data_IF_769359266300
#
_entry.id   IF_769359266300
#
_cell.length_a   1.000
_cell.length_b   1.000
_cell.length_c   1.000
_cell.angle_alpha   90.00
_cell.angle_beta   90.00
_cell.angle_gamma   90.00
#
_symmetry.space_group_name_H-M   'P 1'
#
loop_
_entity.id
_entity.type
_entity.pdbx_description
1 polymer ?
#
# COMPACT_ATOMS: atom_id res chain seq x y z
N UNK A 1 21.46 -46.21 1.04
CA UNK A 1 19.94 -45.76 0.54
C UNK A 1 19.17 -44.25 0.54
N UNK A 2 19.18 -44.39 2.21
CA UNK A 2 18.63 -42.97 3.01
C UNK A 2 19.48 -41.81 2.29
N UNK A 3 20.44 -41.73 2.40
CA UNK A 3 21.33 -40.47 1.60
C UNK A 3 20.56 -39.51 0.27
N UNK A 4 19.88 -41.03 -0.41
CA UNK A 4 19.49 -40.58 -1.85
C UNK A 4 17.80 -39.69 -1.18
N UNK A 5 17.59 -40.47 -0.30
CA UNK A 5 15.88 -39.77 -0.26
C UNK A 5 16.09 -38.52 1.20
N UNK A 6 16.89 -38.25 1.57
CA UNK A 6 17.65 -37.21 1.97
C UNK A 6 17.74 -35.88 1.14
N UNK A 7 18.10 -36.00 -0.06
CA UNK A 7 18.79 -35.18 -1.01
C UNK A 7 17.03 -34.78 -1.82
N UNK A 8 16.42 -35.70 -2.18
CA UNK A 8 14.96 -35.47 -2.34
C UNK A 8 14.06 -34.87 -1.65
N UNK A 9 14.17 -35.06 -0.24
CA UNK A 9 13.64 -33.69 0.48
C UNK A 9 13.86 -32.77 0.50
N UNK A 10 15.00 -32.41 0.73
CA UNK A 10 15.58 -31.18 1.01
C UNK A 10 15.54 -30.43 -0.84
N UNK A 11 15.77 -31.22 -1.98
CA UNK A 11 15.08 -30.13 -3.49
C UNK A 11 13.99 -29.69 -3.18
N UNK A 12 12.52 -30.32 -2.36
CA UNK A 12 11.51 -30.39 -2.44
C UNK A 12 10.77 -29.06 -1.47
N UNK A 13 11.67 -28.31 -1.18
CA UNK A 13 11.80 -27.34 -0.09
C UNK A 13 12.07 -25.75 -1.25
N UNK A 14 12.76 -25.80 -1.95
CA UNK A 14 13.23 -24.14 -2.93
C UNK A 14 11.68 -24.12 -3.88
N UNK A 15 11.03 -24.53 -3.84
CA UNK A 15 9.62 -23.77 -4.67
C UNK A 15 8.66 -22.87 -4.44
N UNK A 16 8.88 -22.51 -3.42
CA UNK A 16 7.70 -21.58 -2.84
C UNK A 16 8.57 -19.87 -2.55
N UNK A 17 8.54 -19.48 -3.30
CA UNK A 17 9.31 -18.20 -3.95
C UNK A 17 7.74 -17.78 -4.42
N UNK A 18 7.29 -17.44 -3.98
CA UNK A 18 5.83 -16.49 -4.55
C UNK A 18 6.52 -15.31 -5.19
N UNK A 19 6.36 -14.69 -6.80
CA UNK A 19 7.04 -12.99 -6.99
C UNK A 19 6.17 -12.20 -6.29
N UNK A 20 6.87 -11.74 -5.13
CA UNK A 20 6.47 -10.74 -5.13
C UNK A 20 6.55 -9.56 -6.38
N UNK A 21 5.24 -9.82 -6.94
CA UNK A 21 5.01 -8.52 -8.35
C UNK A 21 4.64 -7.46 -7.40
N UNK A 22 5.33 -6.65 -8.45
CA UNK A 22 4.96 -5.09 -8.57
C UNK A 22 3.30 -4.96 -8.67
N UNK A 23 2.77 -4.66 -7.29
CA UNK A 23 1.35 -4.67 -7.76
C UNK A 23 0.93 -2.73 -7.98
N UNK A 24 0.56 -2.24 -9.18
CA UNK A 24 0.66 -1.35 -8.77
C UNK A 24 -0.98 -0.80 -8.16
N UNK A 25 -1.32 0.44 -7.97
CA UNK A 25 -2.60 1.17 -7.41
C UNK A 25 -3.09 1.40 -8.57
N UNK A 26 -4.54 1.48 -8.12
CA UNK A 26 -5.35 1.83 -9.63
C UNK A 26 -6.55 3.19 -8.63
N UNK A 27 -6.38 4.12 -8.54
CA UNK A 27 -8.12 5.01 -8.71
C UNK A 27 -9.26 4.57 -9.21
N UNK A 28 -10.09 4.32 -8.38
CA UNK A 28 -11.56 3.82 -9.12
C UNK A 28 -12.60 4.85 -8.26
N UNK A 29 -13.32 5.34 -9.87
CA UNK A 29 -14.57 6.39 -9.08
C UNK A 29 -16.17 5.56 -9.93
N UNK A 30 -16.84 6.18 -9.21
CA UNK A 30 -18.36 6.25 -9.63
C UNK A 30 -18.50 6.70 -10.63
N UNK A 31 -19.05 5.95 -12.00
CA UNK A 31 -18.82 6.58 -13.07
C UNK A 31 -19.79 7.48 -13.42
N UNK A 32 -20.72 8.01 -12.25
CA UNK A 32 -21.59 8.98 -12.27
C UNK A 32 -20.52 10.65 -12.21
N UNK A 33 -19.55 9.96 -11.30
CA UNK A 33 -18.26 11.49 -11.31
C UNK A 33 -18.52 12.23 -12.67
N UNK A 34 -18.31 11.58 -13.81
CA UNK A 34 -17.90 12.14 -14.98
C UNK A 34 -16.79 12.30 -15.25
N UNK A 35 -15.36 11.83 -14.56
CA UNK A 35 -14.29 12.22 -14.49
C UNK A 35 -13.29 11.48 -15.01
N UNK A 36 -12.51 12.39 -16.14
CA UNK A 36 -11.60 11.37 -17.09
C UNK A 36 -10.84 11.00 -16.38
N UNK A 37 -10.02 11.73 -15.81
CA UNK A 37 -8.43 11.44 -15.10
C UNK A 37 -8.05 12.60 -13.68
N UNK A 38 -7.92 11.90 -12.90
CA UNK A 38 -6.92 13.30 -11.40
C UNK A 38 -5.64 13.20 -11.35
N UNK A 39 -5.35 14.21 -11.21
CA UNK A 39 -4.07 13.94 -10.67
C UNK A 39 -3.64 13.63 -9.48
N UNK A 40 -2.39 13.26 -9.10
CA UNK A 40 -2.00 12.63 -7.46
C UNK A 40 -2.47 13.45 -6.47
N UNK A 41 -2.18 15.13 -6.85
CA UNK A 41 -2.36 16.22 -5.98
C UNK A 41 -3.74 16.03 -5.83
N UNK A 42 -4.53 15.73 -6.96
CA UNK A 42 -6.19 16.38 -6.25
C UNK A 42 -6.57 14.80 -5.68
N UNK A 43 -6.11 13.71 -6.15
CA UNK A 43 -6.69 12.72 -5.34
C UNK A 43 -5.81 12.74 -3.52
N UNK A 44 -4.69 13.71 -3.23
CA UNK A 44 -4.39 13.87 -2.28
C UNK A 44 -5.21 14.63 -1.03
N UNK A 45 -5.46 16.28 -1.84
CA UNK A 45 -6.46 17.02 -1.50
C UNK A 45 -8.14 15.80 -1.28
N UNK A 46 -8.64 15.02 -1.74
CA UNK A 46 -9.61 14.48 -1.53
C UNK A 46 -9.39 13.91 -0.57
N UNK A 47 -8.42 12.79 -0.53
CA UNK A 47 -8.37 12.08 0.96
C UNK A 47 -7.64 12.71 2.32
N UNK A 48 -7.62 13.66 1.82
CA UNK A 48 -6.73 14.83 3.27
C UNK A 48 -7.64 15.72 3.37
N UNK A 49 -9.22 15.62 2.89
CA UNK A 49 -10.02 16.30 3.41
C UNK A 49 -10.31 17.48 2.73
N UNK A 50 -9.63 18.28 2.04
CA UNK A 50 -9.12 19.06 1.36
C UNK A 50 -9.92 19.75 -0.18
N UNK A 51 -10.94 18.22 -0.17
CA UNK A 51 -11.42 19.05 -1.18
C UNK A 51 -12.39 17.44 -1.13
N UNK A 52 -14.03 18.16 -1.01
CA UNK A 52 -15.15 17.51 -1.17
C UNK A 52 -16.34 17.46 -1.84
N UNK A 53 -15.71 18.11 -3.01
CA UNK A 53 -16.48 18.34 -4.23
C UNK A 53 -15.66 18.00 -5.18
N UNK A 54 -16.24 17.22 -6.73
CA UNK A 54 -15.67 17.54 -7.88
C UNK A 54 -16.84 17.90 -8.87
N UNK A 55 -16.44 19.20 -9.37
CA UNK A 55 -17.74 19.79 -9.93
C UNK A 55 -19.53 19.60 -8.94
N UNK A 56 -20.02 19.54 -9.43
CA UNK A 56 -21.21 19.63 -8.33
C UNK A 56 -21.75 18.40 -7.63
N UNK A 57 -20.51 17.20 -7.67
CA UNK A 57 -20.71 16.13 -6.88
C UNK A 57 -19.93 15.91 -5.52
N UNK A 58 -20.47 15.00 -4.38
CA UNK A 58 -20.09 14.97 -3.68
C UNK A 58 -19.65 14.37 -3.69
N UNK A 59 -18.17 14.22 -3.42
CA UNK A 59 -17.08 13.19 -3.13
C UNK A 59 -17.25 12.04 -1.81
N UNK A 60 -17.09 11.05 -2.01
CA UNK A 60 -17.01 9.70 -0.67
C UNK A 60 -15.97 8.97 -0.79
N UNK A 61 -14.87 9.22 -0.11
CA UNK A 61 -13.53 8.95 -0.07
C UNK A 61 -13.60 7.09 0.53
N UNK A 62 -13.25 5.77 -0.44
CA UNK A 62 -13.04 4.57 0.44
C UNK A 62 -11.75 4.48 0.97
N UNK A 63 -11.88 4.05 2.03
CA UNK A 63 -10.24 3.83 2.17
C UNK A 63 -10.10 2.35 2.96
N UNK A 64 -9.32 1.48 2.94
CA UNK A 64 -9.50 -0.04 3.53
C UNK A 64 -8.70 0.14 4.91
N UNK A 65 -9.04 -1.56 5.63
CA UNK A 65 -8.70 -1.51 6.86
C UNK A 65 -7.02 -1.78 6.91
N UNK A 66 -6.43 -0.99 8.26
CA UNK A 66 -5.41 -0.77 8.59
C UNK A 66 -4.16 -2.26 8.54
N UNK A 67 -4.81 -3.15 8.13
CA UNK A 67 -4.36 -4.29 7.82
C UNK A 67 -3.43 -4.82 6.82
N UNK A 68 -4.24 -3.69 5.65
CA UNK A 68 -3.99 -3.88 4.18
C UNK A 68 -2.80 -3.37 3.79
N UNK A 69 -2.09 -4.20 3.05
CA UNK A 69 -0.71 -3.85 2.34
C UNK A 69 -0.86 -2.55 1.89
N UNK A 70 -2.31 -2.59 0.91
CA UNK A 70 -2.49 -1.36 -0.07
C UNK A 70 -2.50 -0.17 0.81
N UNK A 71 -3.12 -0.31 1.92
CA UNK A 71 -3.21 1.23 2.31
C UNK A 71 -2.01 1.72 2.99
N UNK A 72 -1.00 0.73 3.33
CA UNK A 72 0.47 1.27 3.77
C UNK A 72 0.97 1.83 2.66
N UNK A 73 1.26 1.43 1.38
CA UNK A 73 1.40 1.87 0.64
C UNK A 73 0.58 2.70 0.17
N UNK A 74 -0.08 3.28 -0.02
CA UNK A 74 -1.04 3.92 0.11
C UNK A 74 -0.95 5.66 0.47
N UNK A 75 -1.12 5.64 1.63
CA UNK A 75 -0.53 6.51 2.25
C UNK A 75 0.83 6.85 2.88
N UNK A 76 2.10 6.33 2.33
CA UNK A 76 3.45 6.45 2.26
C UNK A 76 3.67 7.38 1.16
N UNK A 77 3.20 6.61 0.02
CA UNK A 77 3.73 7.03 -1.46
C UNK A 77 2.56 7.50 -2.11
N UNK A 78 1.31 7.59 -1.70
CA UNK A 78 0.75 8.66 -2.17
C UNK A 78 0.29 9.71 -1.69
N UNK A 79 0.12 9.56 -0.49
CA UNK A 79 -0.50 10.76 0.71
C UNK A 79 1.02 11.37 1.71
N UNK A 80 2.24 10.53 1.44
CA UNK A 80 3.16 11.24 2.10
C UNK A 80 2.84 11.38 3.29
N UNK A 81 2.22 10.59 3.99
CA UNK A 81 1.24 10.73 5.47
C UNK A 81 1.35 9.62 6.45
N UNK A 82 1.88 9.83 7.83
CA UNK A 82 2.21 8.69 8.70
C UNK A 82 0.96 8.16 8.80
N UNK A 83 0.64 6.80 9.32
CA UNK A 83 -1.16 6.50 9.37
C UNK A 83 -1.39 7.27 11.13
N UNK A 84 -0.89 8.04 11.84
CA UNK A 84 -1.50 8.46 12.80
C UNK A 84 -1.79 9.63 12.67
N UNK A 85 -1.07 10.64 11.96
CA UNK A 85 -0.71 11.39 11.21
C UNK A 85 -2.41 11.66 10.40
N UNK A 86 -2.64 10.90 10.13
CA UNK A 86 -3.72 10.53 8.54
C UNK A 86 -5.00 10.83 9.82
N UNK A 87 -4.91 9.28 10.49
CA UNK A 87 -6.23 9.24 11.60
C UNK A 87 -6.65 10.51 12.14
N UNK A 88 -5.16 10.92 13.10
CA UNK A 88 -5.70 12.37 13.68
C UNK A 88 -6.57 13.73 12.94
N UNK A 89 -6.18 13.95 11.78
CA UNK A 89 -6.47 14.58 10.52
C UNK A 89 -7.99 14.65 10.48
N UNK A 90 -8.46 13.37 9.74
CA UNK A 90 -9.71 13.03 10.07
C UNK A 90 -10.62 13.30 11.16
N UNK A 91 -10.33 12.98 12.34
CA UNK A 91 -10.92 12.97 13.34
C UNK A 91 -11.13 14.29 13.75
N UNK A 92 -9.77 15.15 13.62
CA UNK A 92 -10.27 16.64 14.08
C UNK A 92 -11.19 16.99 12.87
N UNK A 93 -11.29 16.94 11.57
CA UNK A 93 -12.10 17.03 10.83
C UNK A 93 -13.81 16.57 10.67
N UNK A 94 -14.08 15.94 11.39
CA UNK A 94 -15.08 15.47 11.73
C UNK A 94 -15.64 16.30 12.80
N UNK A 95 -14.84 16.34 13.80
CA UNK A 95 -14.92 17.10 15.42
C UNK A 95 -15.37 18.46 14.98
N UNK A 96 -15.55 19.02 13.69
CA UNK A 96 -15.05 21.08 13.46
C UNK A 96 -16.31 20.47 12.49
N UNK A 97 -17.27 19.25 12.66
CA UNK A 97 -18.45 19.36 11.74
C UNK A 97 -18.94 19.84 9.97
N UNK A 98 -17.19 19.61 9.27
CA UNK A 98 -17.14 19.85 8.21
C UNK A 98 -17.25 18.80 7.32
N UNK A 99 -16.84 17.45 7.17
CA UNK A 99 -16.98 16.70 6.89
C UNK A 99 -16.86 15.04 7.15
N UNK A 100 -17.83 13.68 6.25
CA UNK A 100 -17.78 12.97 6.74
C UNK A 100 -16.18 12.29 6.49
N UNK A 101 -15.51 11.36 7.18
CA UNK A 101 -14.10 10.57 6.85
C UNK A 101 -14.93 9.52 5.91
N UNK A 102 -13.42 8.97 5.38
CA UNK A 102 -13.24 7.50 4.58
C UNK A 102 -13.64 6.49 4.74
N UNK A 103 -15.35 5.73 4.46
CA UNK A 103 -15.49 4.81 4.30
C UNK A 103 -14.62 3.53 4.15
N UNK A 104 -14.30 3.03 5.50
CA UNK A 104 -13.91 1.75 5.59
C UNK A 104 -14.39 0.53 4.64
N UNK A 105 -13.74 -0.31 4.35
CA UNK A 105 -13.57 -1.57 3.53
C UNK A 105 -12.59 -2.70 4.37
N UNK A 106 -12.81 -3.92 4.29
CA UNK A 106 -11.86 -5.44 4.47
C UNK A 106 -10.89 -5.38 3.34
N UNK A 107 -11.64 -5.45 1.91
CA UNK A 107 -10.65 -5.78 0.75
C UNK A 107 -10.60 -4.97 -0.36
N UNK A 108 -9.79 -4.89 -1.41
CA UNK A 108 -10.02 -4.12 -2.89
C UNK A 108 -11.73 -4.66 -3.55
N UNK A 109 -12.53 -5.83 -3.05
CA UNK A 109 -13.41 -6.35 -3.33
C UNK A 109 -14.51 -5.48 -3.38
N UNK A 110 -14.84 -5.46 -1.80
CA UNK A 110 -15.80 -4.59 -1.35
C UNK A 110 -15.50 -3.08 -1.27
N UNK A 111 -14.51 -2.95 -1.80
CA UNK A 111 -13.78 -0.97 -2.45
C UNK A 111 -15.01 -0.97 -3.88
N UNK A 112 -14.53 -2.15 -4.45
CA UNK A 112 -15.35 -1.85 -6.17
C UNK A 112 -16.70 -2.03 -5.98
N UNK A 113 -17.18 -2.73 -5.06
CA UNK A 113 -18.60 -3.39 -4.78
C UNK A 113 -19.47 -2.12 -4.40
N UNK A 114 -18.45 -1.19 -3.38
CA UNK A 114 -19.16 0.34 -3.02
C UNK A 114 -18.94 1.24 -4.08
N UNK A 115 -18.22 1.22 -4.81
CA UNK A 115 -17.87 2.30 -5.59
C UNK A 115 -18.85 2.04 -6.97
N UNK A 116 -19.34 1.08 -7.34
CA UNK A 116 -20.33 0.74 -8.22
C UNK A 116 -21.48 0.74 -7.59
N UNK A 117 -21.40 1.09 -6.75
CA UNK A 117 -23.59 1.56 -5.37
C UNK A 117 -23.34 2.68 -5.67
N UNK A 118 -21.98 3.25 -4.72
CA UNK A 118 -22.50 4.46 -3.78
C UNK A 118 -22.00 5.84 -4.92
N UNK A 119 -22.80 6.70 -5.11
CA UNK A 119 -23.01 7.66 -5.87
C UNK A 119 -21.61 8.71 -5.74
N UNK A 120 -20.56 9.33 -6.73
CA UNK A 120 -19.79 10.10 -5.76
C UNK A 120 -18.45 9.53 -5.02
N UNK A 121 -18.06 8.04 -5.00
CA UNK A 121 -18.04 7.45 -4.65
C UNK A 121 -16.14 7.17 -5.19
N UNK A 122 -15.15 6.86 -4.24
CA UNK A 122 -13.60 7.29 -4.88
C UNK A 122 -12.78 6.62 -3.95
N UNK A 123 -12.29 5.15 -4.60
CA UNK A 123 -11.62 4.17 -3.82
C UNK A 123 -10.32 4.10 -4.59
N UNK A 124 -9.51 2.72 -3.89
CA UNK A 124 -8.02 2.32 -4.69
C UNK A 124 -8.45 0.98 -4.10
N UNK A 125 -7.51 0.52 -4.97
CA UNK A 125 -7.58 -1.05 -5.25
C UNK A 125 -6.31 -1.60 -6.02
N UNK A 126 -6.03 -2.40 -6.25
CA UNK A 126 -4.70 -2.87 -6.95
C UNK A 126 -4.82 -3.05 -8.41
N UNK A 127 -4.33 -2.43 -9.38
CA UNK A 127 -4.77 -2.81 -11.01
C UNK A 127 -4.93 -3.84 -11.38
N UNK A 128 -4.32 -4.53 -10.81
CA UNK A 128 -5.21 -6.16 -11.58
C UNK A 128 -6.42 -6.65 -11.37
N UNK A 129 -6.74 -5.60 -10.14
CA UNK A 129 -8.34 -6.34 -9.69
C UNK A 129 -9.28 -5.27 -10.33
N UNK A 130 -8.54 -3.89 -10.19
CA UNK A 130 -9.29 -3.07 -11.21
C UNK A 130 -9.66 -3.40 -12.66
N UNK A 131 -8.57 -3.95 -13.22
CA UNK A 131 -9.02 -4.28 -14.65
C UNK A 131 -9.94 -5.15 -14.70
N UNK A 132 -10.21 -5.77 -13.82
CA UNK A 132 -11.10 -7.39 -13.96
C UNK A 132 -12.78 -6.55 -13.51
N UNK A 133 -12.81 -5.65 -12.92
CA UNK A 133 -13.97 -4.60 -12.54
C UNK A 133 -14.95 -4.25 -13.52
N UNK A 134 -16.19 -4.56 -13.56
CA UNK A 134 -16.59 -3.93 -15.08
C UNK A 134 -17.42 -2.95 -14.20
N UNK A 135 -18.14 -1.72 -14.69
CA UNK A 135 -19.19 -0.84 -14.07
C UNK A 135 -18.05 0.38 -13.11
N UNK A 136 -16.95 0.25 -12.69
CA UNK A 136 -16.06 1.38 -12.57
C UNK A 136 -15.64 1.89 -13.20
N UNK A 137 -15.18 3.39 -13.52
CA UNK A 137 -14.29 4.08 -14.26
C UNK A 137 -12.83 4.26 -13.32
N UNK A 138 -11.84 3.96 -13.84
CA UNK A 138 -10.28 4.04 -13.59
C UNK A 138 -9.67 6.02 -13.88
N UNK A 139 -9.35 6.56 -12.66
CA UNK A 139 -9.16 8.05 -13.16
C UNK A 139 -7.45 7.76 -13.23
N UNK A 140 -6.69 6.64 -12.76
CA UNK A 140 -4.95 7.18 -11.97
C UNK A 140 -4.67 5.90 -11.94
N UNK A 141 -3.68 5.25 -12.22
CA UNK A 141 -2.77 4.25 -12.44
C UNK A 141 -1.61 4.92 -11.93
N UNK A 142 -0.76 4.25 -10.60
CA UNK A 142 0.27 4.94 -10.05
C UNK A 142 1.22 3.51 -9.83
N UNK A 143 2.08 3.50 -10.98
CA UNK A 143 3.01 2.55 -10.78
C UNK A 143 3.82 2.46 -9.86
N UNK A 144 3.88 1.24 -9.25
CA UNK A 144 4.60 1.03 -8.19
C UNK A 144 5.74 -0.26 -7.93
N UNK A 145 6.83 0.17 -8.41
CA UNK A 145 8.08 -0.64 -8.44
C UNK A 145 8.56 -0.41 -7.32
N UNK A 146 8.11 -1.41 -6.99
CA UNK A 146 8.94 -2.38 -4.90
C UNK A 146 10.03 -2.20 -5.15
N UNK A 147 10.87 -0.88 -5.25
CA UNK A 147 12.32 -1.12 -5.10
C UNK A 147 12.72 -2.23 -3.71
N UNK A 148 13.14 -3.10 -4.08
CA UNK A 148 14.32 -3.97 -3.75
C UNK A 148 13.93 -4.35 -1.87
N UNK A 149 12.80 -4.92 -1.58
CA UNK A 149 13.31 -5.33 -0.12
C UNK A 149 13.62 -6.81 -0.68
N UNK A 150 13.84 -7.22 -1.62
CA UNK A 150 14.50 -8.75 -1.70
C UNK A 150 16.27 -9.09 -2.01
N UNK A 151 17.09 -8.14 -1.08
CA UNK A 151 18.17 -8.49 -1.01
C UNK A 151 18.54 -8.95 0.39
N UNK A 152 18.02 -9.06 1.17
CA UNK A 152 17.64 -9.45 2.49
C UNK A 152 17.60 -10.89 3.08
N UNK A 153 17.32 -11.47 2.00
CA UNK A 153 17.26 -13.03 2.02
C UNK A 153 18.68 -14.02 1.92
N UNK A 154 19.17 -13.00 1.30
CA UNK A 154 20.95 -13.92 1.31
C UNK A 154 22.06 -13.80 1.51
N UNK A 155 22.41 -12.62 2.31
CA UNK A 155 23.85 -11.93 2.80
C UNK A 155 23.27 -12.35 4.31
N UNK A 156 23.32 -13.65 4.65
CA UNK A 156 23.18 -14.66 5.75
C UNK A 156 24.59 -15.68 5.68
N UNK A 157 25.49 -15.64 5.32
CA UNK A 157 26.76 -16.57 4.86
C UNK A 157 28.08 -15.96 4.98
N UNK A 158 27.88 -14.89 4.60
CA UNK A 158 29.43 -13.88 4.67
C UNK A 158 30.11 -13.06 5.83
N UNK A 159 29.25 -13.27 6.52
CA UNK A 159 29.65 -12.18 8.26
C UNK A 159 30.52 -13.49 9.02
N UNK A 160 30.82 -14.85 8.89
CA UNK A 160 31.25 -15.32 9.58
C UNK A 160 32.76 -15.68 9.81
N UNK A 161 33.94 -14.71 9.07
CA UNK A 161 34.97 -14.78 9.34
C UNK A 161 35.69 -13.31 9.94
N UNK A 162 35.40 -12.93 11.20
CA UNK A 162 36.23 -12.48 11.85
C UNK A 162 36.32 -12.87 13.01
N UNK A 163 37.24 -13.71 13.35
CA UNK A 163 37.45 -14.23 14.71
C UNK A 163 37.41 -12.76 15.67
N UNK A 164 37.78 -13.20 17.16
CA UNK A 164 37.61 -12.34 17.90
C UNK A 164 39.56 -12.42 18.39
N UNK A 165 40.52 -11.94 18.21
CA UNK A 165 41.71 -11.65 19.19
C UNK A 165 41.91 -10.53 19.97
N UNK A 166 41.98 -10.56 21.41
CA UNK A 166 42.39 -9.51 22.23
C UNK A 166 43.67 -9.21 21.53
N UNK A 167 43.93 -8.07 22.34
CA UNK A 167 45.12 -7.44 23.05
C UNK A 167 44.70 -5.99 23.19
N UNK A 168 44.55 -5.59 24.46
CA UNK A 168 44.64 -4.36 24.90
C UNK A 168 46.04 -4.19 25.33
N UNK A 169 47.01 -3.22 25.62
CA UNK A 169 46.78 -2.44 26.23
C UNK A 169 46.83 -0.78 26.45
N UNK A 170 46.71 -0.04 26.81
CA UNK A 170 46.83 1.16 28.03
C UNK A 170 48.49 1.39 27.94
N UNK A 171 48.62 2.61 27.58
CA UNK A 171 49.89 3.39 27.75
C UNK A 171 49.63 4.94 27.47
N UNK A 172 49.26 6.17 28.20
CA UNK A 172 49.66 7.36 28.25
C UNK A 172 51.11 8.01 28.57
N UNK A 173 52.11 8.37 28.44
CA UNK A 173 51.91 10.04 28.48
C UNK A 173 52.65 10.67 27.40
N UNK A 174 52.09 11.74 27.31
CA UNK A 174 52.57 12.75 26.63
C UNK A 174 52.14 14.44 27.49
#
# INVERSE_FOLDING_TARGET
MLKRILFVMVSSLLFLAAPAGAEDISIIVHPDLNIDSLSVKEVNAIYLGETEFLGKKRVKPIDQRENQEIRKIFLKDVLHISKTDYTRRWTHLIFMGGTTGPILKENSQEVIQLVQTLEGAIGYVWADEAAKAAGVKTVLTLHYSKKMCSICSLQNIFFLQRSPDESEPVLDPS
#
